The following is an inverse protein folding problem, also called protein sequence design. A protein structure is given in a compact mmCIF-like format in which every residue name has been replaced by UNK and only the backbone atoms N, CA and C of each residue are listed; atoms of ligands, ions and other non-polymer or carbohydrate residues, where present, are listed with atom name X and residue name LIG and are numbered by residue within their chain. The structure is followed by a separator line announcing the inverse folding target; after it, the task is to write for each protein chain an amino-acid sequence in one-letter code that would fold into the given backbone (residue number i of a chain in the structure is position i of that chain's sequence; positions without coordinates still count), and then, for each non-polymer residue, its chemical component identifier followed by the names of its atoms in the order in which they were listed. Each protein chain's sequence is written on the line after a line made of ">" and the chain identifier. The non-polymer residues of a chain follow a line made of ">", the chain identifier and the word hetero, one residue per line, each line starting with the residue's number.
data_IF_036910644825
#
_entry.id   IF_036910644825
#
_cell.length_a   1.000
_cell.length_b   1.000
_cell.length_c   1.000
_cell.angle_alpha   90.00
_cell.angle_beta   90.00
_cell.angle_gamma   90.00
#
_symmetry.space_group_name_H-M   'P 1'
#
loop_
_entity.id
_entity.type
_entity.pdbx_description
1 polymer ?
#
# COMPACT_ATOMS: atom_id res chain seq x y z
N UNK A 1 -68.77 36.77 -18.50
CA UNK A 1 -68.50 35.72 -18.10
C UNK A 1 -67.49 35.01 -18.01
N UNK A 2 -66.26 35.51 -17.17
CA UNK A 2 -64.68 34.71 -17.69
C UNK A 2 -65.11 33.32 -17.02
N UNK A 3 -64.51 32.50 -17.82
CA UNK A 3 -64.43 31.08 -17.51
C UNK A 3 -62.84 30.65 -16.22
N UNK A 4 -63.27 29.58 -15.44
CA UNK A 4 -62.64 29.61 -14.71
C UNK A 4 -61.59 28.91 -14.92
N UNK A 5 -60.36 29.39 -14.32
CA UNK A 5 -59.11 28.91 -14.20
C UNK A 5 -58.50 27.62 -13.77
N UNK A 6 -58.10 26.71 -14.49
CA UNK A 6 -57.62 25.44 -14.25
C UNK A 6 -57.28 25.54 -12.58
N UNK A 7 -57.07 24.47 -12.15
CA UNK A 7 -56.73 24.13 -10.40
C UNK A 7 -54.96 24.17 -10.75
N UNK A 8 -54.62 24.77 -10.07
CA UNK A 8 -52.78 24.97 -9.69
C UNK A 8 -52.28 23.18 -8.98
N UNK A 9 -51.95 22.19 -10.25
CA UNK A 9 -51.70 21.46 -10.21
C UNK A 9 -50.13 21.27 -9.59
N UNK A 10 -49.17 22.32 -10.17
CA UNK A 10 -47.97 22.73 -9.92
C UNK A 10 -47.83 22.67 -8.73
N UNK A 11 -48.35 23.18 -7.50
CA UNK A 11 -48.35 23.25 -6.40
C UNK A 11 -48.54 21.71 -5.88
N UNK A 12 -49.19 20.93 -5.94
CA UNK A 12 -49.30 19.72 -5.03
C UNK A 12 -48.03 19.13 -5.75
N UNK A 13 -47.68 19.13 -6.82
CA UNK A 13 -46.62 18.48 -7.35
C UNK A 13 -45.32 18.47 -6.90
N UNK A 14 -44.70 19.80 -6.67
CA UNK A 14 -44.20 20.09 -5.83
C UNK A 14 -44.14 19.81 -4.37
N UNK A 15 -45.15 19.88 -3.67
CA UNK A 15 -45.23 19.39 -2.58
C UNK A 15 -45.02 18.07 -2.32
N UNK A 16 -45.38 17.21 -3.36
CA UNK A 16 -45.14 15.61 -3.54
C UNK A 16 -43.82 15.05 -3.67
N UNK A 17 -42.60 15.93 -4.19
CA UNK A 17 -41.50 15.68 -4.47
C UNK A 17 -40.90 15.99 -3.50
N UNK A 18 -41.42 17.16 -2.06
CA UNK A 18 -40.34 17.61 -1.39
C UNK A 18 -40.50 16.79 -0.40
N UNK A 19 -42.19 16.38 -0.13
CA UNK A 19 -41.79 15.25 0.87
C UNK A 19 -41.51 13.81 0.68
N UNK A 20 -41.04 13.51 -0.51
CA UNK A 20 -40.14 12.18 -1.27
C UNK A 20 -38.87 12.70 -0.37
N UNK A 21 -38.29 13.45 -1.03
CA UNK A 21 -36.98 13.97 -0.76
C UNK A 21 -36.85 14.35 0.79
N UNK A 22 -37.62 14.15 1.25
CA UNK A 22 -37.38 14.55 2.94
C UNK A 22 -37.51 12.76 3.83
N UNK A 23 -38.18 11.83 2.30
CA UNK A 23 -38.18 10.73 3.15
C UNK A 23 -36.85 9.79 3.16
N UNK A 24 -36.23 10.39 1.84
CA UNK A 24 -35.00 10.08 1.28
C UNK A 24 -33.72 10.83 2.20
N UNK A 25 -33.52 11.89 2.32
CA UNK A 25 -32.74 12.43 3.51
C UNK A 25 -32.65 11.56 5.21
N UNK A 26 -34.02 11.41 5.24
CA UNK A 26 -34.39 10.82 7.14
C UNK A 26 -33.92 9.27 6.65
N UNK A 27 -33.99 8.45 5.32
CA UNK A 27 -33.14 7.28 5.60
C UNK A 27 -32.01 7.37 4.81
N UNK A 28 -31.17 8.16 4.42
CA UNK A 28 -29.97 8.71 4.28
C UNK A 28 -29.09 8.76 6.05
N UNK A 29 -30.31 9.61 6.61
CA UNK A 29 -29.26 10.23 7.73
C UNK A 29 -29.10 9.04 8.69
N UNK A 30 -30.43 8.30 8.66
CA UNK A 30 -30.40 6.61 9.58
C UNK A 30 -29.65 5.72 9.15
N UNK A 31 -29.24 5.66 7.69
CA UNK A 31 -28.00 5.16 6.86
C UNK A 31 -26.84 5.05 7.65
N UNK A 32 -26.02 7.02 7.69
CA UNK A 32 -25.60 7.11 8.40
C UNK A 32 -25.04 6.99 10.14
N UNK A 33 -26.36 7.27 10.43
CA UNK A 33 -26.08 7.00 11.81
C UNK A 33 -26.06 5.55 12.49
N UNK A 34 -26.86 4.88 11.93
CA UNK A 34 -26.67 3.09 10.97
C UNK A 34 -24.84 2.76 11.87
N UNK A 35 -24.25 3.24 10.34
CA UNK A 35 -22.83 3.40 9.68
C UNK A 35 -21.15 4.00 11.35
N UNK A 36 -22.21 5.26 11.86
CA UNK A 36 -21.49 5.96 12.91
C UNK A 36 -21.48 5.29 14.22
N UNK A 37 -22.74 4.55 14.53
CA UNK A 37 -23.45 3.95 15.27
C UNK A 37 -22.91 2.78 15.22
N UNK A 38 -22.60 2.20 14.65
CA UNK A 38 -22.13 0.31 14.30
C UNK A 38 -20.33 0.56 15.20
N UNK A 39 -20.44 -0.02 16.44
CA UNK A 39 -19.40 0.19 17.05
C UNK A 39 -17.94 -0.21 16.20
N UNK A 40 -17.00 0.85 15.73
CA UNK A 40 -15.73 0.40 15.05
C UNK A 40 -14.93 -0.33 16.13
N UNK A 41 -15.32 -1.41 17.23
CA UNK A 41 -15.28 -1.86 18.03
C UNK A 41 -14.41 -3.37 17.52
N UNK A 42 -14.97 -3.64 15.83
CA UNK A 42 -14.07 -4.82 15.27
C UNK A 42 -12.41 -4.33 15.34
N UNK A 43 -12.00 -2.93 15.74
CA UNK A 43 -10.88 -2.26 15.66
C UNK A 43 -10.32 -2.48 16.77
N UNK A 44 -11.15 -2.53 18.21
CA UNK A 44 -10.72 -2.32 19.35
C UNK A 44 -10.89 -3.78 20.16
N UNK A 45 -11.26 -5.05 19.52
CA UNK A 45 -10.71 -5.88 20.25
C UNK A 45 -9.27 -5.99 20.87
N UNK A 46 -8.69 -5.55 22.15
CA UNK A 46 -7.44 -5.43 22.53
C UNK A 46 -7.15 -7.16 21.86
N UNK A 47 -6.39 -7.46 20.98
CA UNK A 47 -5.86 -8.60 20.53
C UNK A 47 -4.30 -9.05 21.63
N UNK A 48 -4.47 -9.73 22.48
CA UNK A 48 -3.13 -9.84 23.30
C UNK A 48 -2.32 -10.14 22.58
N UNK A 49 -2.14 -10.86 20.36
CA UNK A 49 -1.30 -10.99 20.06
C UNK A 49 -0.38 -9.75 19.84
N UNK A 50 1.01 -10.53 19.77
CA UNK A 50 1.63 -9.47 19.32
C UNK A 50 1.29 -8.64 17.77
N UNK A 51 1.77 -7.31 17.57
CA UNK A 51 1.86 -6.73 16.04
C UNK A 51 2.34 -7.73 15.02
N UNK A 52 1.74 -7.36 14.32
CA UNK A 52 2.28 -8.27 13.19
C UNK A 52 4.02 -7.50 13.24
N UNK A 53 4.76 -8.31 11.92
CA UNK A 53 6.13 -7.61 11.78
C UNK A 53 6.62 -6.59 11.51
N UNK A 54 7.00 -5.71 11.85
CA UNK A 54 7.30 -4.10 11.38
C UNK A 54 8.16 -4.37 10.18
N UNK A 55 7.83 -3.31 8.90
CA UNK A 55 8.36 -3.41 7.57
C UNK A 55 10.14 -2.97 8.54
N UNK A 56 10.99 -3.21 7.50
CA UNK A 56 12.69 -2.58 7.78
C UNK A 56 12.31 -1.22 7.23
N UNK A 57 13.18 0.02 8.48
CA UNK A 57 13.41 1.38 7.77
C UNK A 57 14.96 0.84 7.73
N UNK A 58 15.26 0.40 6.73
CA UNK A 58 16.89 0.74 6.54
C UNK A 58 17.24 2.06 6.43
N UNK A 59 17.01 3.15 5.84
CA UNK A 59 17.59 4.32 6.08
C UNK A 59 18.00 4.43 7.39
N UNK A 60 16.99 3.86 8.99
CA UNK A 60 17.34 4.39 9.69
C UNK A 60 17.82 3.47 10.92
N UNK A 61 17.97 2.29 9.98
CA UNK A 61 18.98 1.21 10.64
C UNK A 61 20.33 1.22 10.36
N UNK A 62 20.76 1.06 11.27
CA UNK A 62 22.52 0.96 11.73
C UNK A 62 23.32 -0.20 10.92
N UNK A 63 24.11 0.59 10.24
CA UNK A 63 25.31 -0.29 9.26
C UNK A 63 25.55 -1.43 9.68
N UNK A 64 25.36 -2.35 10.79
CA UNK A 64 26.17 -3.30 11.33
C UNK A 64 25.22 -4.43 11.37
N UNK A 65 23.28 -3.56 11.50
CA UNK A 65 22.26 -4.62 11.44
C UNK A 65 21.94 -4.73 9.71
N UNK A 66 22.56 -3.79 9.01
CA UNK A 66 22.24 -3.80 7.41
C UNK A 66 22.47 -5.36 6.65
N UNK A 67 23.77 -5.55 7.41
CA UNK A 67 24.54 -6.57 6.88
C UNK A 67 23.64 -8.19 7.05
N UNK A 68 23.34 -8.22 8.72
CA UNK A 68 22.77 -9.06 9.58
C UNK A 68 21.20 -9.18 8.16
N UNK A 69 20.66 -7.87 8.20
CA UNK A 69 19.50 -8.47 7.27
C UNK A 69 19.77 -8.92 5.82
N UNK A 70 20.54 -8.39 4.71
CA UNK A 70 20.71 -8.94 4.34
C UNK A 70 20.97 -9.99 4.00
N UNK A 71 21.67 -10.99 4.96
CA UNK A 71 22.23 -12.02 5.03
C UNK A 71 21.07 -12.69 5.68
N UNK A 72 20.15 -12.65 6.33
CA UNK A 72 18.75 -12.74 6.69
C UNK A 72 17.92 -13.08 4.83
N UNK A 73 17.72 -12.24 4.41
CA UNK A 73 16.81 -11.86 3.36
C UNK A 73 17.26 -12.91 2.45
N UNK A 74 19.47 -13.30 2.45
CA UNK A 74 19.42 -14.15 1.31
C UNK A 74 19.20 -15.70 1.82
N UNK A 75 19.26 -15.91 2.83
CA UNK A 75 18.82 -16.96 3.25
C UNK A 75 17.06 -17.46 3.04
N UNK A 76 16.17 -16.76 3.58
CA UNK A 76 15.23 -16.27 3.14
C UNK A 76 14.65 -16.43 1.47
N UNK A 77 15.75 -16.36 0.15
CA UNK A 77 15.47 -15.96 -1.14
C UNK A 77 15.62 -17.71 -1.27
N UNK A 78 16.69 -17.90 -0.56
CA UNK A 78 17.09 -19.20 -1.15
C UNK A 78 16.34 -20.28 -0.22
N UNK A 79 15.70 -20.46 0.72
CA UNK A 79 14.92 -21.49 1.20
C UNK A 79 13.39 -21.09 0.91
N UNK A 80 12.89 -20.08 0.90
CA UNK A 80 11.56 -19.85 0.31
C UNK A 80 11.03 -19.05 -1.09
N UNK A 81 11.19 -18.34 -1.21
CA UNK A 81 11.25 -17.16 -2.50
C UNK A 81 11.91 -18.35 -3.45
N UNK A 82 12.95 -19.08 -3.73
CA UNK A 82 13.24 -19.65 -4.86
C UNK A 82 12.51 -21.01 -5.15
N UNK A 83 11.62 -21.09 -4.58
CA UNK A 83 10.64 -22.11 -4.50
C UNK A 83 9.51 -21.61 -5.67
N UNK A 84 9.43 -20.77 -5.90
CA UNK A 84 8.62 -19.85 -6.99
C UNK A 84 9.48 -20.19 -8.59
N UNK A 85 9.53 -20.62 -9.46
CA UNK A 85 10.62 -20.53 -10.48
C UNK A 85 10.35 -19.42 -11.11
N UNK A 86 9.59 -18.33 -10.97
CA UNK A 86 9.38 -17.12 -11.68
C UNK A 86 9.93 -15.91 -10.59
N UNK A 87 10.07 -15.97 -9.12
CA UNK A 87 11.08 -15.43 -8.91
C UNK A 87 12.30 -15.66 -8.75
N UNK A 88 13.06 -16.77 -9.18
CA UNK A 88 14.00 -17.72 -9.32
C UNK A 88 14.85 -17.15 -10.69
N UNK A 89 14.21 -16.72 -11.36
CA UNK A 89 14.22 -16.23 -12.92
C UNK A 89 14.73 -14.57 -13.23
N UNK A 90 13.21 -14.02 -11.92
CA UNK A 90 13.78 -12.61 -12.30
C UNK A 90 14.94 -12.24 -11.35
N UNK A 91 15.39 -12.69 -10.20
CA UNK A 91 15.94 -11.98 -9.21
C UNK A 91 17.58 -12.34 -9.62
N UNK A 92 18.41 -11.75 -10.09
CA UNK A 92 19.75 -11.99 -10.51
C UNK A 92 20.81 -11.76 -9.60
N UNK A 93 22.07 -12.67 -9.52
CA UNK A 93 22.93 -12.13 -8.31
C UNK A 93 23.43 -10.34 -7.76
N UNK A 94 23.20 -10.08 -8.91
CA UNK A 94 23.81 -9.11 -8.69
C UNK A 94 22.51 -7.75 -7.88
N UNK A 95 21.35 -8.56 -7.51
CA UNK A 95 20.39 -7.93 -6.16
C UNK A 95 20.64 -6.83 -5.15
N UNK A 96 21.59 -7.42 -4.42
CA UNK A 96 22.63 -6.96 -3.05
C UNK A 96 22.80 -5.88 -3.46
N UNK A 97 23.20 -5.25 -4.46
CA UNK A 97 23.47 -3.88 -5.26
C UNK A 97 22.91 -2.89 -5.74
N UNK A 98 21.46 -3.53 -6.02
CA UNK A 98 20.27 -2.88 -6.07
C UNK A 98 19.35 -2.31 -4.98
N UNK A 99 19.93 -1.20 -4.41
CA UNK A 99 18.29 -0.82 -3.17
C UNK A 99 17.22 -0.78 -3.54
N UNK A 100 16.78 -0.56 -4.47
CA UNK A 100 15.35 -0.25 -4.88
C UNK A 100 14.39 -2.33 -4.88
N UNK A 101 15.54 -2.79 -5.26
CA UNK A 101 15.40 -3.95 -4.91
C UNK A 101 15.89 -4.90 -3.31
N UNK A 102 16.64 -4.67 -3.44
CA UNK A 102 16.77 -4.37 -1.61
C UNK A 102 15.33 -4.37 -0.93
N UNK A 103 15.06 -2.94 -0.89
CA UNK A 103 13.64 -2.65 -0.13
C UNK A 103 12.33 -3.31 -1.00
N UNK A 104 12.49 -3.64 -1.93
CA UNK A 104 11.06 -4.54 -2.58
C UNK A 104 11.20 -6.06 -1.58
N UNK A 105 12.26 -6.52 -1.90
CA UNK A 105 12.18 -8.30 -1.42
C UNK A 105 12.52 -7.91 0.05
N UNK A 106 12.68 -6.83 1.03
CA UNK A 106 12.29 -6.58 2.08
C UNK A 106 10.98 -6.59 2.88
N UNK A 107 10.09 -5.82 1.84
CA UNK A 107 9.00 -5.64 1.92
C UNK A 107 8.12 -7.06 1.50
N UNK A 108 8.43 -7.79 0.39
CA UNK A 108 7.55 -8.95 0.05
C UNK A 108 7.90 -10.15 1.82
N UNK A 109 9.47 -9.87 1.86
CA UNK A 109 10.12 -11.05 3.27
C UNK A 109 9.37 -11.06 4.29
N UNK A 110 8.45 -9.58 4.63
CA UNK A 110 8.04 -8.68 6.08
C UNK A 110 6.13 -9.39 5.92
N UNK A 111 5.99 -9.28 4.56
CA UNK A 111 4.62 -9.68 4.31
C UNK A 111 4.59 -11.32 4.11
N UNK A 112 5.01 -11.91 3.51
CA UNK A 112 5.26 -13.53 3.53
C UNK A 112 5.61 -13.73 5.51
N UNK A 113 6.22 -13.07 6.01
CA UNK A 113 6.13 -13.09 7.50
C UNK A 113 5.06 -13.11 8.21
N UNK A 114 4.38 -12.06 8.02
CA UNK A 114 2.81 -11.41 8.39
C UNK A 114 2.06 -12.64 8.15
N UNK A 115 2.16 -13.17 6.73
CA UNK A 115 0.85 -14.43 6.22
C UNK A 115 1.11 -15.59 6.42
N UNK A 116 2.54 -16.17 6.78
CA UNK A 116 2.90 -17.57 7.43
C UNK A 116 3.66 -17.78 9.07
N UNK A 117 4.49 -16.83 9.42
CA UNK A 117 4.42 -16.85 10.70
C UNK A 117 3.94 -16.06 12.04
N UNK A 118 3.04 -14.81 11.69
CA UNK A 118 2.80 -14.40 12.43
C UNK A 118 0.92 -14.61 13.18
N UNK A 119 0.93 -15.20 14.33
CA UNK A 119 0.56 -16.29 14.99
C UNK A 119 -1.36 -15.44 14.63
N UNK A 120 -1.89 -14.24 14.38
CA UNK A 120 -3.14 -13.55 13.76
C UNK A 120 -3.14 -13.66 12.49
N UNK A 121 -2.37 -14.37 11.79
CA UNK A 121 -2.70 -14.37 10.23
C UNK A 121 -3.47 -15.21 9.70
N UNK A 122 -4.26 -15.23 9.08
CA UNK A 122 -5.48 -15.95 8.45
C UNK A 122 -5.12 -16.57 6.62
N UNK A 123 -6.08 -17.31 6.63
CA UNK A 123 -6.29 -17.65 5.21
C UNK A 123 -6.21 -16.58 3.74
N UNK A 124 -6.33 -15.54 4.19
CA UNK A 124 -7.17 -14.61 3.65
C UNK A 124 -5.40 -13.54 3.42
N UNK A 125 -4.57 -13.48 4.72
CA UNK A 125 -3.45 -12.84 4.70
C UNK A 125 -2.28 -13.84 3.14
N UNK A 126 -2.69 -15.04 3.98
CA UNK A 126 -1.98 -16.04 2.80
C UNK A 126 -2.34 -15.56 1.29
N UNK A 127 -3.30 -15.91 0.90
CA UNK A 127 -4.31 -15.38 -0.24
C UNK A 127 -3.84 -14.04 -1.04
N UNK A 128 -3.82 -13.10 0.04
CA UNK A 128 -3.20 -11.33 -0.71
C UNK A 128 -2.37 -11.43 -0.89
N UNK A 129 -0.48 -12.03 0.18
CA UNK A 129 0.58 -12.77 -0.31
C UNK A 129 0.84 -13.62 -1.71
N UNK A 130 -0.09 -14.39 -1.77
CA UNK A 130 0.09 -15.31 -3.50
C UNK A 130 -0.52 -14.26 -4.48
N UNK A 131 -1.48 -13.62 -4.56
CA UNK A 131 -2.34 -12.77 -5.51
C UNK A 131 -2.16 -12.11 -5.84
N UNK A 132 -1.52 -10.91 -4.63
CA UNK A 132 -0.99 -9.67 -5.03
C UNK A 132 0.33 -9.48 -5.01
N UNK A 133 0.66 -9.84 -3.04
CA UNK A 133 1.98 -9.12 -3.04
C UNK A 133 3.54 -9.87 -3.89
N UNK A 134 3.61 -11.35 -4.22
CA UNK A 134 4.62 -11.71 -4.00
C UNK A 134 4.40 -11.63 -6.17
N UNK A 135 3.35 -12.01 -6.85
CA UNK A 135 3.78 -11.54 -8.22
C UNK A 135 3.98 -10.55 -8.77
N UNK A 136 3.63 -8.97 -7.97
CA UNK A 136 3.30 -7.81 -8.15
C UNK A 136 5.05 -7.66 -8.04
N UNK A 137 5.72 -8.23 -6.64
CA UNK A 137 7.36 -7.65 -6.42
C UNK A 137 7.76 -8.43 -7.28
N UNK A 138 8.27 -9.63 -7.66
CA UNK A 138 8.60 -10.69 -8.56
C UNK A 138 8.73 -9.62 -10.20
N UNK A 139 7.20 -8.57 -10.41
CA UNK A 139 7.21 -8.28 -12.09
C UNK A 139 8.31 -7.23 -11.80
N UNK A 140 8.00 -6.05 -10.57
CA UNK A 140 9.01 -4.90 -10.01
C UNK A 140 10.52 -5.23 -10.05
N UNK A 141 10.97 -6.38 -9.49
CA UNK A 141 12.44 -6.87 -9.42
C UNK A 141 12.93 -6.77 -10.70
N UNK A 142 12.27 -7.79 -11.93
CA UNK A 142 12.13 -8.31 -12.92
C UNK A 142 12.80 -7.00 -14.11
N UNK A 143 11.90 -6.15 -13.44
CA UNK A 143 11.75 -4.86 -14.81
C UNK A 143 13.14 -4.02 -14.27
N UNK A 144 13.82 -3.68 -12.56
CA UNK A 144 14.81 -2.86 -12.37
C UNK A 144 16.19 -3.92 -12.50
N UNK A 145 16.05 -5.42 -12.72
CA UNK A 145 17.16 -5.72 -12.76
C UNK A 145 17.82 -6.19 -14.48
N UNK A 146 16.48 -6.37 -14.97
CA UNK A 146 16.76 -6.36 -16.43
C UNK A 146 17.53 -5.87 -17.38
N UNK A 147 18.05 -5.20 -16.87
CA UNK A 147 19.67 -4.45 -17.71
C UNK A 147 20.86 -4.81 -17.20
N UNK A 148 20.74 -5.27 -16.12
CA UNK A 148 21.59 -6.56 -15.26
C UNK A 148 22.14 -7.79 -16.13
N UNK A 149 20.69 -8.41 -16.55
CA UNK A 149 20.92 -9.71 -17.51
C UNK A 149 21.29 -9.63 -19.01
N UNK A 150 21.37 -8.17 -19.05
CA UNK A 150 21.53 -7.87 -20.61
C UNK A 150 22.85 -7.93 -20.46
N UNK A 151 23.75 -7.42 -19.75
CA UNK A 151 25.68 -7.27 -19.72
C UNK A 151 25.97 -5.61 -19.44
N UNK A 152 24.95 -5.35 -18.19
CA UNK A 152 25.33 -3.88 -17.86
C UNK A 152 26.55 -4.04 -16.79
N UNK A 153 27.36 -2.93 -16.60
CA UNK A 153 28.57 -3.32 -15.83
C UNK A 153 29.03 -1.03 -15.76
N UNK A 154 29.09 -0.41 -15.05
CA UNK A 154 28.56 -0.33 -13.21
C UNK A 154 27.41 0.38 -13.31
N UNK A 155 26.55 0.72 -12.12
CA UNK A 155 26.03 1.81 -11.85
C UNK A 155 26.26 3.03 -11.97
N UNK A 156 26.03 3.89 -12.95
CA UNK A 156 26.89 5.12 -13.12
C UNK A 156 26.79 6.54 -12.28
N UNK A 157 27.58 7.50 -12.42
CA UNK A 157 27.39 8.65 -11.49
C UNK A 157 26.05 9.17 -11.06
N UNK A 158 25.75 8.81 -9.57
CA UNK A 158 25.25 9.48 -8.69
C UNK A 158 24.17 10.26 -9.04
N UNK A 159 22.96 10.61 -8.38
CA UNK A 159 22.13 11.69 -8.34
C UNK A 159 22.80 12.71 -7.69
N UNK A 160 21.92 13.66 -8.41
CA UNK A 160 22.08 15.26 -8.00
C UNK A 160 21.31 16.11 -7.71
N UNK A 161 21.19 16.36 -6.18
CA UNK A 161 20.07 16.93 -5.47
C UNK A 161 19.96 18.44 -5.80
N UNK A 162 21.27 19.21 -6.22
CA UNK A 162 21.66 20.81 -6.27
C UNK A 162 20.19 21.04 -6.06
N UNK A 163 19.74 21.53 -7.33
CA UNK A 163 18.35 22.27 -7.12
C UNK A 163 17.28 22.25 -6.31
N UNK A 164 17.31 20.91 -5.83
CA UNK A 164 16.75 20.38 -4.64
C UNK A 164 16.80 21.06 -3.28
N UNK A 165 18.29 21.57 -3.09
CA UNK A 165 18.83 22.78 -2.27
C UNK A 165 18.95 23.74 -2.58
N UNK A 166 18.62 24.37 -3.86
CA UNK A 166 19.08 25.77 -4.57
C UNK A 166 17.87 26.56 -3.75
N UNK A 167 16.40 26.49 -3.66
CA UNK A 167 15.50 27.43 -3.27
C UNK A 167 15.48 27.44 -1.81
N UNK A 168 16.13 26.32 -1.25
CA UNK A 168 17.03 26.41 0.50
C UNK A 168 17.88 27.09 0.71
N UNK A 169 18.46 27.04 -0.55
CA UNK A 169 19.83 28.12 -0.44
C UNK A 169 19.84 29.37 -0.88
N UNK A 170 18.43 29.55 -1.61
CA UNK A 170 18.40 30.56 -2.28
C UNK A 170 17.35 31.83 -1.04
N UNK A 171 16.37 30.86 -0.04
CA UNK A 171 15.67 31.16 0.69
C UNK A 171 16.93 31.62 1.98
N UNK A 172 18.15 30.90 1.90
CA UNK A 172 18.77 31.16 3.06
C UNK A 172 20.09 32.62 2.51
N UNK A 173 19.53 32.73 1.85
CA UNK A 173 20.47 33.90 0.94
C UNK A 173 20.09 35.09 1.46
N UNK A 174 18.93 35.64 1.36
CA UNK A 174 18.89 36.83 2.07
C UNK A 174 18.39 37.19 3.38
N UNK A 175 19.10 36.07 4.63
CA UNK A 175 19.48 36.41 5.61
C UNK A 175 21.21 36.88 6.15
#
# INVERSE_FOLDING_TARGET
>A
MPAPTPPDDTGAEQAAIIADLALEVEHLAHTVAGLTAAPTGRLSASSDLPPPPHPWCWPRMPHTKKADRLGELGDWMTQVLFTWPSAQRAVLPCWPRHWDVVEELSMLYCCWRTAYLWEGATAGDTAEYLDRWLPNAIARIEVRLRPCGQGHHPDGKRRDDTATLTPVQDELRWL
#
